data_IF_103158072959
#
_entry.id   IF_103158072959
#
_cell.length_a   1.000
_cell.length_b   1.000
_cell.length_c   1.000
_cell.angle_alpha   90.00
_cell.angle_beta   90.00
_cell.angle_gamma   90.00
#
_symmetry.space_group_name_H-M   'P 1'
#
loop_
_entity.id
_entity.type
_entity.pdbx_description
1 polymer ?
#
# COMPACT_ATOMS: atom_id res chain seq x y z
N UNK A 1 38.84 26.76 62.92
CA UNK A 1 37.14 26.53 62.16
C UNK A 1 36.83 26.56 61.04
N UNK A 2 37.11 27.70 60.73
CA UNK A 2 37.09 27.78 58.96
C UNK A 2 37.30 26.57 58.59
N UNK A 3 39.18 26.55 58.28
CA UNK A 3 39.26 24.97 57.49
C UNK A 3 38.29 24.34 57.76
N UNK A 4 38.00 23.65 58.95
CA UNK A 4 37.41 22.31 58.47
C UNK A 4 35.71 22.82 57.76
N UNK A 5 35.52 23.74 57.91
CA UNK A 5 33.84 24.40 57.31
C UNK A 5 34.06 24.49 56.17
N UNK A 6 35.11 24.81 55.38
CA UNK A 6 35.48 24.72 54.34
C UNK A 6 35.55 23.53 53.34
N UNK A 7 36.55 22.57 54.12
CA UNK A 7 36.84 21.24 53.76
C UNK A 7 35.29 20.22 53.54
N UNK A 8 34.58 20.24 54.28
CA UNK A 8 33.10 19.49 54.30
C UNK A 8 32.60 20.78 52.76
N UNK A 9 32.22 21.78 53.35
CA UNK A 9 31.89 22.69 51.87
C UNK A 9 32.34 22.03 50.14
N UNK A 10 33.64 21.77 50.82
CA UNK A 10 34.63 21.31 48.90
C UNK A 10 34.32 20.25 48.86
N UNK A 11 34.02 19.02 50.24
CA UNK A 11 33.51 17.52 49.83
C UNK A 11 31.93 17.76 49.38
N UNK A 12 31.14 18.60 49.58
CA UNK A 12 30.10 18.23 49.23
C UNK A 12 29.77 18.58 47.89
N UNK A 13 30.63 20.03 47.07
CA UNK A 13 30.15 20.49 45.94
C UNK A 13 31.00 19.68 45.18
N UNK A 14 31.88 18.75 45.31
CA UNK A 14 32.44 17.74 44.70
C UNK A 14 31.73 16.30 44.49
N UNK A 15 30.89 15.81 45.59
CA UNK A 15 29.77 15.21 45.66
C UNK A 15 28.72 15.22 44.75
N UNK A 16 28.36 16.14 44.39
CA UNK A 16 27.39 16.85 43.99
C UNK A 16 27.54 16.87 42.56
N UNK A 17 28.85 17.62 42.07
CA UNK A 17 29.41 17.39 40.66
C UNK A 17 29.90 16.34 39.97
N UNK A 18 29.84 14.94 41.07
CA UNK A 18 30.37 13.40 40.39
C UNK A 18 28.44 13.26 40.42
N UNK A 19 27.58 13.59 40.80
CA UNK A 19 26.30 13.29 40.79
C UNK A 19 25.59 13.73 39.54
N UNK A 20 26.02 14.87 39.80
CA UNK A 20 25.66 15.62 38.54
C UNK A 20 26.19 15.30 37.10
N UNK A 21 27.27 14.70 36.71
CA UNK A 21 28.05 14.14 35.98
C UNK A 21 27.44 12.75 35.34
N UNK A 22 27.16 12.08 36.10
CA UNK A 22 26.65 10.64 36.45
C UNK A 22 25.74 10.68 35.18
N UNK A 23 24.12 11.75 36.32
CA UNK A 23 23.23 11.90 35.84
C UNK A 23 23.01 12.43 34.48
N UNK A 24 23.90 13.40 34.14
CA UNK A 24 23.99 13.75 32.52
C UNK A 24 24.64 12.83 31.87
N UNK A 25 25.50 11.50 31.90
CA UNK A 25 25.78 10.75 31.47
C UNK A 25 24.80 9.65 31.14
N UNK A 26 24.10 9.13 31.87
CA UNK A 26 22.86 8.12 32.09
C UNK A 26 21.75 9.13 30.87
N UNK A 27 21.37 10.15 30.87
CA UNK A 27 20.73 10.66 30.46
C UNK A 27 20.95 10.46 29.17
N UNK A 28 22.43 10.89 28.87
CA UNK A 28 22.37 11.12 27.14
C UNK A 28 23.00 9.93 26.82
N UNK A 29 22.67 8.87 27.22
CA UNK A 29 22.76 7.57 26.88
C UNK A 29 21.54 6.85 26.74
N UNK A 30 20.19 7.41 27.60
CA UNK A 30 18.83 7.28 27.02
C UNK A 30 18.65 7.86 25.50
N UNK A 31 19.08 8.95 25.46
CA UNK A 31 18.43 10.24 24.47
C UNK A 31 19.38 9.45 23.16
N UNK A 32 20.66 9.27 23.08
CA UNK A 32 20.92 8.19 22.06
C UNK A 32 19.83 7.03 21.63
N UNK A 33 19.94 6.02 22.68
CA UNK A 33 18.30 5.31 22.37
C UNK A 33 17.25 5.30 21.87
N UNK A 34 16.64 7.02 22.38
CA UNK A 34 15.59 7.16 22.05
C UNK A 34 15.44 7.85 20.41
N UNK A 35 16.32 8.33 19.93
CA UNK A 35 17.02 8.51 18.51
C UNK A 35 17.12 7.51 18.11
N UNK A 36 17.85 6.38 17.84
CA UNK A 36 17.63 5.66 17.18
C UNK A 36 16.60 4.96 16.69
N UNK A 37 15.44 4.64 18.13
CA UNK A 37 13.80 4.53 17.65
C UNK A 37 12.76 4.84 17.23
N UNK A 38 13.23 6.31 17.52
CA UNK A 38 12.55 7.52 16.62
C UNK A 38 13.10 7.48 15.25
N UNK A 39 13.85 7.53 14.62
CA UNK A 39 14.42 7.35 13.49
C UNK A 39 13.90 6.22 12.94
N UNK A 40 13.95 4.80 13.29
CA UNK A 40 13.58 3.50 12.91
C UNK A 40 11.91 3.47 12.27
N UNK A 41 11.27 4.21 13.59
CA UNK A 41 9.78 4.31 14.12
C UNK A 41 8.97 5.40 12.48
N UNK A 42 10.08 6.84 12.05
CA UNK A 42 9.74 7.53 11.30
C UNK A 42 9.92 6.74 9.50
N UNK A 43 10.81 6.07 9.70
CA UNK A 43 11.60 5.14 8.42
C UNK A 43 10.15 4.45 7.77
N UNK A 44 9.49 3.56 9.02
CA UNK A 44 8.89 2.92 9.06
C UNK A 44 7.48 3.18 8.48
N UNK A 45 6.70 4.97 9.12
CA UNK A 45 5.85 5.31 8.78
C UNK A 45 5.79 6.20 7.67
N UNK A 46 6.91 6.84 6.98
CA UNK A 46 7.55 7.95 5.85
C UNK A 46 7.27 6.75 4.69
N UNK A 47 7.60 5.58 4.58
CA UNK A 47 8.24 4.57 3.26
C UNK A 47 6.91 5.05 2.24
N UNK A 48 7.62 4.64 0.90
CA UNK A 48 6.28 4.37 0.02
C UNK A 48 5.32 3.40 0.54
N UNK A 49 4.12 3.23 0.13
CA UNK A 49 3.45 2.19 0.35
C UNK A 49 2.22 1.94 -0.75
N UNK A 50 2.73 1.21 -1.82
CA UNK A 50 1.92 1.39 -2.90
C UNK A 50 0.97 -0.04 -2.90
N UNK A 51 0.02 -0.34 -3.31
CA UNK A 51 -0.93 -0.73 -3.02
C UNK A 51 -2.28 -1.19 -4.33
N UNK A 52 -1.74 -2.57 -5.08
CA UNK A 52 -2.88 -3.02 -5.88
C UNK A 52 -4.32 -3.47 -5.82
N UNK A 53 -5.11 -2.73 -6.35
CA UNK A 53 -6.88 -3.67 -6.19
C UNK A 53 -7.78 -3.14 -6.66
N UNK A 54 -9.05 -3.54 -6.80
CA UNK A 54 -9.75 -3.57 -7.61
C UNK A 54 -10.99 -2.45 -7.10
N UNK A 55 -11.67 -1.95 -7.83
CA UNK A 55 -12.73 -1.01 -7.59
C UNK A 55 -14.11 -0.83 -8.88
N UNK A 56 -14.98 -0.11 -8.23
CA UNK A 56 -15.91 -0.08 -9.03
C UNK A 56 -16.18 2.27 -8.82
N UNK A 57 -16.48 2.69 -9.55
CA UNK A 57 -16.79 4.12 -9.80
C UNK A 57 -18.77 4.12 -9.19
N UNK A 58 -18.65 4.91 -8.39
CA UNK A 58 -20.35 5.13 -8.04
C UNK A 58 -21.03 5.09 -9.80
N UNK A 59 -20.41 5.86 -10.38
CA UNK A 59 -21.22 6.62 -11.57
C UNK A 59 -21.15 5.45 -12.63
N UNK A 60 -20.37 4.30 -12.33
CA UNK A 60 -20.45 3.53 -13.59
C UNK A 60 -20.14 1.68 -12.74
N UNK A 61 -21.33 1.44 -12.23
CA UNK A 61 -21.07 -0.22 -11.65
C UNK A 61 -20.93 -1.49 -12.58
N UNK A 62 -20.72 -1.37 -13.34
CA UNK A 62 -20.92 -2.25 -15.10
C UNK A 62 -19.13 -2.78 -14.90
N UNK A 63 -18.56 -1.56 -14.63
CA UNK A 63 -17.30 -1.62 -15.13
C UNK A 63 -16.49 -1.98 -13.77
N UNK A 64 -15.01 -2.87 -13.60
CA UNK A 64 -14.46 -3.20 -12.82
C UNK A 64 -13.07 -1.83 -13.39
N UNK A 65 -12.57 -1.57 -12.32
CA UNK A 65 -11.20 -0.57 -12.54
C UNK A 65 -10.25 -1.22 -11.48
N UNK A 66 -8.90 -1.89 -11.88
CA UNK A 66 -7.92 -2.29 -11.35
C UNK A 66 -7.10 -0.57 -11.14
N UNK A 67 -7.06 -0.02 -10.10
CA UNK A 67 -6.28 0.87 -9.34
C UNK A 67 -5.01 0.32 -8.60
N UNK A 68 -3.73 1.42 -9.00
CA UNK A 68 -2.63 1.52 -8.26
C UNK A 68 -2.45 2.50 -7.72
N UNK A 69 -2.34 2.43 -6.49
CA UNK A 69 -2.40 3.77 -5.23
C UNK A 69 -1.21 3.64 -4.61
N UNK A 70 -0.89 4.62 -3.86
CA UNK A 70 0.43 4.92 -3.13
C UNK A 70 -0.20 5.66 -2.09
N UNK A 71 -0.40 4.61 -0.65
CA UNK A 71 -1.12 4.97 0.28
C UNK A 71 0.51 5.68 1.34
N UNK A 72 1.80 5.46 0.92
CA UNK A 72 2.23 5.77 1.50
C UNK A 72 2.59 7.28 1.77
N UNK A 73 3.49 7.79 2.63
CA UNK A 73 3.92 9.06 2.43
C UNK A 73 5.52 10.19 1.94
N UNK A 74 5.72 8.75 1.02
CA UNK A 74 6.96 9.30 0.14
C UNK A 74 6.13 8.75 -1.05
N UNK A 75 6.71 9.41 -2.45
CA UNK A 75 6.85 8.77 -3.64
C UNK A 75 7.66 7.80 -3.88
N UNK A 76 6.69 7.15 -4.46
CA UNK A 76 7.11 5.45 -5.04
C UNK A 76 7.58 5.80 -6.96
N UNK A 77 8.76 5.63 -6.69
CA UNK A 77 8.97 5.42 -8.53
C UNK A 77 9.88 3.71 -8.96
N UNK A 78 9.73 3.90 -10.10
CA UNK A 78 10.20 2.86 -10.69
C UNK A 78 9.60 1.98 -10.79
N UNK A 79 7.91 1.63 -10.51
CA UNK A 79 6.95 0.96 -10.26
C UNK A 79 6.76 -0.32 -11.26
N UNK A 80 7.39 -1.67 -10.80
CA UNK A 80 6.68 -2.62 -11.87
C UNK A 80 5.63 -3.75 -11.36
N UNK A 81 5.28 -3.65 -11.73
CA UNK A 81 3.66 -4.74 -11.57
C UNK A 81 3.94 -6.32 -12.58
N UNK A 82 4.23 -7.58 -11.53
CA UNK A 82 4.05 -8.83 -11.90
C UNK A 82 3.06 -9.56 -11.40
N UNK A 83 2.08 -10.02 -12.90
CA UNK A 83 0.67 -10.47 -12.14
C UNK A 83 0.80 -12.13 -12.56
N UNK A 84 0.55 -13.32 -11.51
CA UNK A 84 0.68 -14.10 -12.20
C UNK A 84 -0.61 -14.83 -11.69
N UNK A 85 -1.68 -15.61 -12.72
CA UNK A 85 -0.93 -15.95 -13.86
C UNK A 85 -1.51 -14.54 -14.20
N UNK A 86 -1.08 -14.75 -15.80
CA UNK A 86 -1.32 -13.55 -16.37
C UNK A 86 -2.49 -12.69 -17.04
N UNK A 87 -2.87 -11.98 -16.65
CA UNK A 87 -4.14 -11.12 -16.65
C UNK A 87 -4.24 -11.18 -18.48
N UNK A 88 -4.82 -11.67 -18.75
CA UNK A 88 -5.60 -12.03 -20.47
C UNK A 88 -6.60 -11.04 -20.73
N UNK A 89 -6.32 -9.78 -21.28
CA UNK A 89 -7.76 -8.77 -21.05
C UNK A 89 -7.86 -8.43 -22.64
N UNK A 90 -8.64 -9.18 -23.46
CA UNK A 90 -8.78 -8.66 -24.84
C UNK A 90 -9.64 -7.24 -24.77
N UNK A 91 -8.76 -6.42 -25.42
CA UNK A 91 -9.01 -5.28 -25.78
C UNK A 91 -10.07 -5.32 -27.41
N UNK A 92 -10.82 -4.39 -27.49
CA UNK A 92 -11.66 -4.40 -28.67
C UNK A 92 -10.26 -3.80 -29.82
N UNK A 93 -10.08 -4.31 -30.51
CA UNK A 93 -9.60 -3.94 -32.03
C UNK A 93 -9.66 -2.41 -31.83
N UNK A 94 -8.41 -1.68 -31.91
CA UNK A 94 -8.05 -0.15 -32.04
C UNK A 94 -8.29 0.64 -31.00
N UNK A 95 -8.04 0.07 -29.66
CA UNK A 95 -8.52 0.76 -28.35
C UNK A 95 -6.41 1.32 -28.09
N UNK A 96 -6.72 2.35 -28.13
CA UNK A 96 -5.02 2.85 -27.34
C UNK A 96 -4.84 2.96 -26.39
N UNK A 97 -5.85 1.83 -25.44
CA UNK A 97 -5.38 1.92 -24.20
C UNK A 97 -4.92 0.39 -23.88
N UNK A 98 -3.78 0.41 -23.41
CA UNK A 98 -2.83 -0.52 -22.67
C UNK A 98 -3.12 -0.63 -21.39
N UNK A 99 -3.20 -1.81 -20.57
CA UNK A 99 -2.58 -1.75 -19.10
C UNK A 99 -1.80 -0.97 -18.52
N UNK A 100 -1.72 -0.07 -17.57
CA UNK A 100 -0.87 0.04 -16.58
C UNK A 100 0.60 -0.76 -15.94
N UNK A 101 -0.14 -2.22 -16.30
CA UNK A 101 1.14 -3.36 -15.80
C UNK A 101 1.84 -3.46 -16.59
N UNK A 102 1.62 -3.39 -18.08
CA UNK A 102 2.59 -4.29 -18.93
C UNK A 102 3.62 -2.73 -19.35
N UNK A 103 3.55 -1.57 -18.55
CA UNK A 103 4.99 -0.28 -18.30
C UNK A 103 4.90 -0.55 -16.76
N UNK A 104 6.35 0.09 -17.19
CA UNK A 104 7.02 0.55 -15.60
C UNK A 104 6.23 2.01 -15.76
N UNK A 105 5.97 2.36 -14.24
CA UNK A 105 5.42 3.70 -13.83
C UNK A 105 6.47 4.54 -13.15
N UNK A 106 6.71 5.81 -13.60
CA UNK A 106 8.00 6.28 -13.57
C UNK A 106 7.87 6.95 -11.90
N UNK A 107 7.03 7.45 -11.65
CA UNK A 107 6.43 7.85 -10.49
C UNK A 107 4.92 8.03 -9.86
N UNK A 108 4.85 7.42 -8.63
CA UNK A 108 3.55 7.48 -7.89
C UNK A 108 3.62 8.54 -6.94
N UNK A 109 3.21 9.64 -6.76
CA UNK A 109 3.02 10.71 -5.57
C UNK A 109 2.37 10.08 -4.38
N UNK A 110 2.36 10.58 -3.36
CA UNK A 110 1.29 10.24 -2.19
C UNK A 110 0.29 10.52 -2.30
N UNK A 111 -0.74 9.28 -1.82
CA UNK A 111 -2.43 10.05 -2.38
C UNK A 111 -2.53 9.66 -3.90
N UNK A 112 -1.38 9.53 -4.97
CA UNK A 112 -2.02 9.65 -5.97
C UNK A 112 -2.21 7.95 -6.62
N UNK A 113 -3.25 8.01 -7.73
CA UNK A 113 -3.72 7.08 -8.03
C UNK A 113 -3.75 6.59 -9.59
N UNK A 114 -3.43 5.60 -9.87
CA UNK A 114 -3.80 5.61 -11.51
C UNK A 114 -4.27 4.51 -11.63
N UNK A 115 -5.65 4.19 -12.48
CA UNK A 115 -6.30 2.96 -12.95
C UNK A 115 -6.95 2.94 -14.28
N UNK A 116 -6.89 1.65 -14.55
CA UNK A 116 -7.05 0.97 -16.24
C UNK A 116 -9.03 0.27 -15.64
N UNK A 117 -9.63 0.62 -16.79
CA UNK A 117 -11.07 0.39 -17.05
C UNK A 117 -10.54 -1.84 -17.59
N UNK A 118 -11.47 -2.28 -16.80
CA UNK A 118 -11.02 -4.01 -16.97
C UNK A 118 -12.39 -3.96 -17.84
N UNK A 119 -12.55 -4.34 -19.38
CA UNK A 119 -13.60 -4.96 -19.98
C UNK A 119 -13.96 -6.29 -19.19
N UNK A 120 -15.43 -6.78 -19.32
CA UNK A 120 -15.99 -7.98 -18.93
C UNK A 120 -14.93 -9.04 -19.63
N UNK A 121 -14.51 -10.16 -19.07
CA UNK A 121 -13.46 -11.30 -19.07
C UNK A 121 -13.81 -12.23 -18.18
N UNK A 122 -12.92 -13.47 -18.60
CA UNK A 122 -12.53 -14.28 -18.10
C UNK A 122 -11.95 -14.60 -16.04
N UNK A 123 -11.48 -12.89 -16.42
CA UNK A 123 -10.43 -12.68 -15.00
C UNK A 123 -11.53 -12.94 -13.54
N UNK A 124 -12.33 -12.64 -13.96
CA UNK A 124 -13.38 -12.62 -12.85
C UNK A 124 -13.75 -13.45 -12.06
N UNK A 125 -12.79 -15.11 -11.82
CA UNK A 125 -13.50 -16.07 -11.27
C UNK A 125 -11.95 -16.67 -10.71
N UNK A 126 -10.51 -15.83 -10.88
CA UNK A 126 -9.52 -15.85 -11.10
C UNK A 126 -8.93 -15.71 -9.92
N UNK A 127 -8.01 -16.24 -9.09
CA UNK A 127 -6.78 -15.62 -7.71
C UNK A 127 -5.51 -15.31 -8.78
N UNK A 128 -5.48 -14.16 -8.55
CA UNK A 128 -4.00 -13.69 -9.30
C UNK A 128 -2.74 -13.13 -8.26
N UNK A 129 -1.69 -14.06 -7.68
CA UNK A 129 -0.39 -13.20 -6.97
C UNK A 129 0.08 -12.24 -8.08
N UNK A 130 0.14 -11.43 -6.97
CA UNK A 130 0.62 -9.87 -7.47
C UNK A 130 1.96 -9.73 -6.65
N UNK A 131 3.04 -9.29 -7.72
CA UNK A 131 4.25 -9.13 -7.17
C UNK A 131 4.45 -7.44 -7.90
N UNK A 132 4.80 -6.29 -6.67
CA UNK A 132 5.01 -5.23 -6.91
C UNK A 132 6.43 -4.65 -6.51
N UNK A 133 7.16 -4.12 -7.49
CA UNK A 133 8.32 -3.90 -7.02
C UNK A 133 8.76 -2.78 -7.41
N UNK A 134 8.99 -1.43 -6.60
CA UNK A 134 9.17 -0.42 -6.34
C UNK A 134 10.78 0.20 -5.59
N UNK A 135 10.83 1.73 -5.78
CA UNK A 135 11.75 2.30 -5.01
C UNK A 135 10.92 3.50 -4.35
N UNK A 136 12.26 3.65 -2.97
CA UNK A 136 11.92 5.50 -2.73
C UNK A 136 12.79 6.50 -3.66
N UNK A 137 12.70 7.94 -2.96
CA UNK A 137 13.35 8.80 -3.53
C UNK A 137 15.08 8.46 -3.22
N UNK A 138 15.48 7.64 -2.18
CA UNK A 138 17.04 7.26 -1.71
C UNK A 138 17.07 6.09 -2.84
N UNK A 139 16.56 5.68 -3.06
CA UNK A 139 16.62 4.10 -4.03
C UNK A 139 16.28 2.81 -3.26
N UNK A 140 16.14 2.81 -1.82
CA UNK A 140 15.91 1.59 -1.49
C UNK A 140 14.76 0.81 -2.16
N UNK A 141 15.03 -0.24 -2.32
CA UNK A 141 14.26 -1.12 -3.12
C UNK A 141 12.84 -1.93 -1.96
N UNK A 142 11.90 -2.07 -2.65
CA UNK A 142 10.52 -2.64 -1.99
C UNK A 142 10.00 -3.33 -2.74
N UNK A 143 9.50 -4.90 -2.08
CA UNK A 143 8.96 -5.47 -2.98
C UNK A 143 7.48 -6.05 -1.86
N UNK A 144 6.53 -6.22 -2.70
CA UNK A 144 5.28 -6.41 -1.69
C UNK A 144 4.85 -7.43 -2.95
N UNK A 145 4.16 -8.13 -1.84
CA UNK A 145 3.32 -9.59 -2.32
C UNK A 145 1.74 -9.31 -1.96
N UNK A 146 1.05 -9.41 -2.68
CA UNK A 146 -0.37 -9.32 -2.60
C UNK A 146 -1.43 -10.51 -3.24
N UNK A 147 -2.61 -10.65 -2.87
CA UNK A 147 -3.20 -11.73 -3.50
C UNK A 147 -4.72 -10.43 -3.97
N UNK A 148 -4.96 -10.25 -5.43
CA UNK A 148 -5.93 -10.28 -5.89
C UNK A 148 -7.41 -11.18 -6.95
N UNK A 149 -8.46 -11.13 -5.78
CA UNK A 149 -8.87 -11.83 -5.56
C UNK A 149 -10.33 -11.59 -6.19
N UNK A 150 -10.42 -11.71 -7.86
CA UNK A 150 -11.56 -11.48 -8.59
C UNK A 150 -13.03 -11.98 -7.89
N UNK A 151 -13.23 -13.20 -7.41
CA UNK A 151 -13.93 -14.39 -6.96
C UNK A 151 -14.77 -12.82 -5.73
N UNK A 152 -14.33 -12.27 -4.91
CA UNK A 152 -14.54 -11.76 -3.35
C UNK A 152 -15.15 -10.53 -3.98
N UNK A 153 -15.12 -9.65 -5.07
CA UNK A 153 -15.59 -8.82 -5.70
C UNK A 153 -17.19 -9.29 -6.14
N UNK A 154 -17.29 -10.39 -6.72
CA UNK A 154 -18.59 -10.99 -7.26
C UNK A 154 -19.43 -10.90 -5.97
N UNK A 155 -19.39 -11.38 -4.51
CA UNK A 155 -20.09 -11.16 -3.70
C UNK A 155 -20.30 -9.94 -3.09
N UNK A 156 -19.40 -8.98 -2.91
CA UNK A 156 -19.53 -7.24 -2.69
C UNK A 156 -20.13 -6.52 -3.68
N UNK A 157 -19.57 -6.78 -4.79
CA UNK A 157 -20.05 -5.47 -5.64
C UNK A 157 -20.91 -6.04 -6.26
N UNK A 158 -21.79 -7.33 -6.45
CA UNK A 158 -22.91 -7.81 -7.46
C UNK A 158 -24.15 -8.06 -6.08
N UNK A 159 -24.15 -7.31 -5.32
CA UNK A 159 -25.90 -7.52 -4.82
C UNK A 159 -26.51 -7.93 -6.32
N UNK A 160 -27.37 -8.79 -6.89
CA UNK A 160 -27.89 -8.67 -7.85
C UNK A 160 -28.73 -8.39 -8.49
N UNK A 161 -28.23 -6.93 -8.92
CA UNK A 161 -29.40 -5.96 -9.58
C UNK A 161 -30.09 -6.58 -10.41
N UNK A 162 -31.59 -5.74 -10.42
CA UNK A 162 -32.85 -6.74 -10.82
C UNK A 162 -32.69 -6.56 -12.60
N UNK A 163 -31.92 -5.59 -12.97
CA UNK A 163 -31.60 -5.89 -14.34
C UNK A 163 -30.95 -7.45 -15.05
N UNK A 164 -30.05 -7.52 -14.04
CA UNK A 164 -28.85 -9.01 -14.06
C UNK A 164 -29.91 -10.15 -14.38
N UNK A 165 -31.15 -9.92 -13.38
CA UNK A 165 -32.15 -10.95 -13.00
C UNK A 165 -33.06 -11.59 -14.13
N UNK A 166 -33.16 -9.62 -14.48
CA UNK A 166 -34.27 -10.09 -15.79
C UNK A 166 -33.50 -10.70 -17.45
N UNK A 167 -32.15 -10.11 -17.22
CA UNK A 167 -31.62 -10.92 -18.81
C UNK A 167 -31.11 -12.86 -18.29
N UNK A 168 -30.81 -12.80 -17.30
CA UNK A 168 -30.58 -14.31 -16.72
C UNK A 168 -32.25 -15.11 -17.03
N UNK A 169 -33.27 -14.23 -16.87
CA UNK A 169 -34.12 -15.05 -16.72
C UNK A 169 -34.69 -14.67 -18.55
N UNK A 170 -34.38 -13.74 -19.27
CA UNK A 170 -34.75 -14.61 -20.70
C UNK A 170 -33.65 -15.37 -21.06
N UNK A 171 -32.74 -15.26 -20.97
CA UNK A 171 -31.70 -16.47 -21.53
C UNK A 171 -32.41 -17.58 -21.43
N UNK A 172 -32.55 -17.90 -19.73
CA UNK A 172 -33.33 -19.41 -19.47
C UNK A 172 -34.15 -19.48 -20.38
N UNK A 173 -35.38 -18.36 -20.58
CA UNK A 173 -36.66 -18.58 -21.20
C UNK A 173 -36.20 -18.84 -22.96
N UNK A 174 -35.33 -18.50 -23.23
CA UNK A 174 -34.81 -18.52 -24.67
C UNK A 174 -34.03 -20.12 -25.34
N UNK A 175 -33.44 -20.38 -24.01
CA UNK A 175 -32.83 -21.74 -24.25
C UNK A 175 -34.15 -22.78 -24.12
N UNK A 176 -35.50 -22.82 -23.19
CA UNK A 176 -36.57 -23.48 -22.79
C UNK A 176 -36.95 -23.23 -24.43
N UNK A 177 -37.03 -22.75 -25.06
CA UNK A 177 -37.96 -22.28 -26.39
C UNK A 177 -37.26 -22.69 -27.50
N UNK A 178 -35.85 -23.01 -27.31
CA UNK A 178 -34.99 -23.39 -28.46
C UNK A 178 -35.15 -24.95 -28.21
N UNK A 179 -35.60 -25.96 -26.83
CA UNK A 179 -35.80 -27.53 -26.70
C UNK A 179 -36.86 -27.78 -27.28
N UNK A 180 -38.00 -27.14 -27.83
CA UNK A 180 -39.39 -27.30 -28.04
C UNK A 180 -38.92 -27.60 -29.51
#
# INVERSE_FOLDING_TARGET
MDTVINNVLQAFVVYNGIIGMSATLILALIILGLVKTVKKSVKEITQPYVVLYLTKLQTDESVNYLVLENFGQRAALNIAVDINPELEIEYPKGSPFSLFIEHRISVLAPAQRIMTALPPGDYMEKRYDCIITYQDDKKELYTRKQILDFSYLKRLLFAPSPQNRIAKNLEKISQYLEQQ
#
